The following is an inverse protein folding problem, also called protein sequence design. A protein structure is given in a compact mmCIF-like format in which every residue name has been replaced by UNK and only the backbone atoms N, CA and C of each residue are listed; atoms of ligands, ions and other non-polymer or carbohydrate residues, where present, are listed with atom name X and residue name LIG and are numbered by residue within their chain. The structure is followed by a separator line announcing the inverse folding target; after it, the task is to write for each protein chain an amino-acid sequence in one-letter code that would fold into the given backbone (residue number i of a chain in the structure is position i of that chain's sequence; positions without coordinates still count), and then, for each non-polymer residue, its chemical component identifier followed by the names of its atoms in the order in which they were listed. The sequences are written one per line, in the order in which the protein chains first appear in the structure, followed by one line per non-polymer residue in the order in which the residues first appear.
data_IF_820275926055
#
_entry.id   IF_820275926055
#
_cell.length_a   1.000
_cell.length_b   1.000
_cell.length_c   1.000
_cell.angle_alpha   90.00
_cell.angle_beta   90.00
_cell.angle_gamma   90.00
#
_symmetry.space_group_name_H-M   'P 1'
#
loop_
_entity.id
_entity.type
_entity.pdbx_description
1 polymer ?
#
# COMPACT_ATOMS: atom_id res chain seq x y z
N UNK A 1 -15.89 -9.34 29.85
CA UNK A 1 -16.97 -9.01 28.97
C UNK A 1 -16.07 -9.87 28.12
N UNK A 2 -15.06 -9.78 27.12
CA UNK A 2 -14.46 -10.39 26.05
C UNK A 2 -14.32 -12.23 26.24
N UNK A 3 -14.00 -11.96 27.34
CA UNK A 3 -13.62 -13.31 28.02
C UNK A 3 -15.06 -14.84 28.13
N UNK A 4 -16.21 -13.86 28.92
CA UNK A 4 -17.55 -14.27 28.98
C UNK A 4 -17.78 -14.89 27.40
N UNK A 5 -17.43 -13.93 26.73
CA UNK A 5 -18.53 -14.53 25.43
C UNK A 5 -17.77 -15.25 25.03
N UNK A 6 -16.52 -15.09 24.48
CA UNK A 6 -16.10 -16.62 24.48
C UNK A 6 -16.17 -18.04 25.24
N UNK A 7 -16.42 -17.97 26.23
CA UNK A 7 -16.93 -18.72 27.37
C UNK A 7 -18.28 -19.29 27.00
N UNK A 8 -19.42 -18.38 27.20
CA UNK A 8 -20.64 -19.10 26.91
C UNK A 8 -20.97 -18.68 25.56
N UNK A 9 -19.88 -18.36 24.44
CA UNK A 9 -20.48 -18.66 22.89
C UNK A 9 -20.37 -19.60 22.40
N UNK A 10 -19.83 -21.22 23.10
CA UNK A 10 -19.14 -22.05 22.47
C UNK A 10 -18.01 -21.73 21.36
N UNK A 11 -17.37 -20.57 21.72
CA UNK A 11 -16.25 -20.05 20.64
C UNK A 11 -15.01 -20.90 20.32
N UNK A 12 -14.67 -22.49 20.99
CA UNK A 12 -13.52 -23.26 20.69
C UNK A 12 -14.44 -23.88 19.99
N UNK A 13 -15.97 -24.73 19.75
CA UNK A 13 -16.66 -25.11 18.89
C UNK A 13 -16.98 -24.29 17.53
N UNK A 14 -17.17 -23.51 17.77
CA UNK A 14 -17.80 -22.58 16.61
C UNK A 14 -15.89 -22.57 15.92
N UNK A 15 -15.20 -22.37 16.62
CA UNK A 15 -13.16 -22.11 16.02
C UNK A 15 -12.89 -23.67 15.20
N UNK A 16 -13.52 -24.15 16.14
CA UNK A 16 -13.22 -26.02 15.50
C UNK A 16 -14.04 -26.24 14.38
N UNK A 17 -15.10 -25.69 13.93
CA UNK A 17 -15.94 -26.35 12.72
C UNK A 17 -15.25 -25.27 12.03
N UNK A 18 -14.97 -24.10 12.12
CA UNK A 18 -14.13 -22.76 10.50
C UNK A 18 -12.74 -23.53 10.58
N UNK A 19 -12.39 -23.47 11.79
CA UNK A 19 -10.50 -24.11 11.41
C UNK A 19 -9.88 -24.47 10.30
N UNK A 20 -10.97 -26.09 9.79
CA UNK A 20 -10.26 -26.03 8.00
C UNK A 20 -10.81 -24.97 7.07
N UNK A 21 -11.57 -24.63 7.05
CA UNK A 21 -11.83 -23.31 6.05
C UNK A 21 -11.14 -22.07 5.95
N UNK A 22 -10.73 -21.48 7.50
CA UNK A 22 -9.63 -20.71 7.67
C UNK A 22 -8.42 -21.07 7.30
N UNK A 23 -7.70 -22.26 7.63
CA UNK A 23 -6.82 -23.08 7.06
C UNK A 23 -6.25 -23.16 5.50
N UNK A 24 -7.18 -23.89 5.45
CA UNK A 24 -7.38 -23.48 3.51
C UNK A 24 -7.01 -22.33 2.87
N UNK A 25 -8.03 -21.38 3.32
CA UNK A 25 -7.85 -20.15 2.80
C UNK A 25 -6.74 -19.35 3.02
N UNK A 26 -6.05 -19.55 4.38
CA UNK A 26 -4.67 -18.93 4.54
C UNK A 26 -3.45 -19.42 3.50
N UNK A 27 -3.84 -20.90 3.56
CA UNK A 27 -3.27 -21.55 2.45
C UNK A 27 -3.08 -21.11 0.60
N UNK A 28 -4.68 -20.68 0.92
CA UNK A 28 -4.39 -20.13 -0.80
C UNK A 28 -3.77 -18.71 -0.83
N UNK A 29 -4.26 -18.18 0.51
CA UNK A 29 -3.47 -16.87 0.47
C UNK A 29 -1.45 -16.72 0.30
N UNK A 30 -1.21 -17.81 1.23
CA UNK A 30 -0.10 -17.94 1.44
C UNK A 30 1.23 -18.36 -0.62
N UNK A 31 0.23 -19.33 -0.85
CA UNK A 31 0.50 -19.48 -2.37
C UNK A 31 0.51 -18.85 -3.13
N UNK A 32 -0.38 -17.80 -3.24
CA UNK A 32 -1.07 -16.57 -4.43
C UNK A 32 -0.43 -15.35 -3.79
N UNK A 33 0.41 -15.07 -2.50
CA UNK A 33 1.40 -14.35 -2.63
C UNK A 33 2.55 -13.94 -1.90
N UNK A 34 2.97 -15.35 -1.96
CA UNK A 34 4.55 -15.47 -1.77
C UNK A 34 5.63 -14.33 -2.95
N UNK A 35 5.19 -15.64 -4.25
CA UNK A 35 5.97 -15.00 -5.46
C UNK A 35 5.99 -13.45 -5.53
N UNK A 36 4.64 -12.86 -5.43
CA UNK A 36 4.94 -11.44 -5.55
C UNK A 36 4.97 -10.83 -4.51
N UNK A 37 5.30 -11.10 -3.08
CA UNK A 37 6.03 -10.34 -2.37
C UNK A 37 7.40 -10.76 -2.48
N UNK A 38 7.59 -11.71 -3.11
CA UNK A 38 9.17 -12.21 -3.56
C UNK A 38 9.60 -10.36 -4.32
N UNK A 39 9.00 -10.57 -5.98
CA UNK A 39 8.93 -9.78 -6.68
C UNK A 39 8.99 -8.45 -6.62
N UNK A 40 8.05 -7.42 -5.36
CA UNK A 40 8.24 -6.28 -4.81
C UNK A 40 9.28 -6.14 -3.92
N UNK A 41 9.84 -7.59 -3.43
CA UNK A 41 11.19 -7.47 -2.27
C UNK A 41 12.53 -7.26 -3.45
N UNK A 42 12.17 -7.58 -4.95
CA UNK A 42 13.76 -7.51 -5.71
C UNK A 42 13.49 -6.16 -6.14
N UNK A 43 12.37 -5.93 -6.66
CA UNK A 43 12.23 -4.44 -7.48
C UNK A 43 12.34 -3.12 -6.47
N UNK A 44 12.17 -3.18 -5.27
CA UNK A 44 12.35 -2.28 -4.38
C UNK A 44 14.21 -2.75 -4.11
N UNK A 45 14.77 -3.58 -4.31
CA UNK A 45 15.83 -4.13 -3.77
C UNK A 45 15.97 -3.98 -2.35
N UNK A 46 15.22 -4.42 -1.61
CA UNK A 46 15.70 -4.76 -0.13
C UNK A 46 16.70 -5.58 0.06
N UNK A 47 17.81 -5.14 0.43
CA UNK A 47 18.49 -5.90 1.26
C UNK A 47 18.56 -6.78 2.47
N UNK A 48 17.15 -6.56 2.90
CA UNK A 48 16.55 -7.64 4.19
C UNK A 48 15.19 -7.18 4.09
N UNK A 49 14.26 -8.04 4.58
CA UNK A 49 13.13 -8.03 4.49
C UNK A 49 12.89 -7.14 5.87
N UNK A 50 12.19 -6.04 5.62
CA UNK A 50 11.85 -5.09 6.94
C UNK A 50 11.29 -5.91 7.89
N UNK A 51 11.06 -6.88 8.13
CA UNK A 51 9.93 -7.26 9.30
C UNK A 51 10.43 -8.76 9.34
N UNK A 52 10.33 -9.87 10.49
CA UNK A 52 10.56 -11.04 10.68
C UNK A 52 10.02 -11.78 10.09
N UNK A 53 8.64 -11.29 10.00
CA UNK A 53 7.18 -12.83 9.14
C UNK A 53 6.45 -11.52 8.71
N UNK A 54 5.80 -11.85 7.39
CA UNK A 54 4.36 -11.59 6.72
C UNK A 54 3.80 -12.34 7.59
N UNK A 55 2.68 -12.09 7.87
CA UNK A 55 1.33 -13.19 8.48
C UNK A 55 0.18 -12.75 7.57
N UNK A 56 -0.16 -13.31 6.76
CA UNK A 56 -1.87 -12.88 6.42
C UNK A 56 -2.48 -13.35 6.90
N UNK A 57 -3.65 -13.01 7.73
CA UNK A 57 -5.07 -13.30 8.57
C UNK A 57 -6.36 -13.51 7.82
N UNK A 58 -6.82 -14.38 6.99
CA UNK A 58 -8.36 -13.98 6.58
C UNK A 58 -8.99 -14.24 7.82
N UNK A 59 -9.94 -12.73 7.70
CA UNK A 59 -11.41 -12.31 8.53
C UNK A 59 -11.71 -12.76 8.21
N UNK A 60 -12.82 -13.63 8.15
CA UNK A 60 -14.09 -14.13 7.21
C UNK A 60 -15.49 -13.56 8.12
N UNK A 61 -15.07 -12.61 9.21
CA UNK A 61 -16.01 -11.59 9.92
C UNK A 61 -15.81 -10.21 9.61
N UNK A 62 -14.99 -10.00 8.77
CA UNK A 62 -14.65 -8.86 8.42
C UNK A 62 -15.53 -8.27 7.51
N UNK A 63 -15.68 -6.76 7.17
CA UNK A 63 -15.80 -6.30 5.83
C UNK A 63 -15.04 -6.77 4.28
N UNK A 64 -16.01 -7.22 3.72
CA UNK A 64 -15.40 -8.17 2.09
C UNK A 64 -14.77 -6.64 1.61
N UNK A 65 -13.56 -7.97 1.41
CA UNK A 65 -12.68 -6.97 0.84
C UNK A 65 -11.84 -6.32 1.37
N UNK A 66 -11.76 -6.07 2.34
CA UNK A 66 -11.13 -4.65 3.55
C UNK A 66 -9.94 -5.23 3.40
N UNK A 67 -8.91 -4.72 3.12
CA UNK A 67 -7.76 -5.17 3.62
C UNK A 67 -6.90 -4.12 4.78
N UNK A 68 -6.12 -4.92 6.13
CA UNK A 68 -5.85 -3.78 6.77
C UNK A 68 -4.46 -4.36 7.19
N UNK A 69 -3.19 -3.60 7.20
CA UNK A 69 -2.03 -3.81 7.88
C UNK A 69 -1.47 -3.47 9.36
N UNK A 70 -1.17 -4.25 10.55
CA UNK A 70 -0.42 -3.39 11.68
C UNK A 70 0.82 -4.14 11.03
N UNK A 71 1.45 -3.43 12.30
CA UNK A 71 2.64 -4.25 12.22
C UNK A 71 3.03 -4.26 14.19
N UNK A 72 3.45 -5.33 14.75
CA UNK A 72 3.33 -5.21 16.11
C UNK A 72 5.10 -6.81 15.93
N UNK A 73 5.68 -6.43 16.97
CA UNK A 73 6.47 -6.90 17.60
C UNK A 73 7.86 -7.41 16.32
N UNK A 74 8.16 -6.98 15.61
CA UNK A 74 8.95 -7.25 13.76
C UNK A 74 8.34 -8.23 12.98
N UNK A 75 6.66 -8.55 13.09
CA UNK A 75 5.44 -9.32 12.19
C UNK A 75 5.04 -8.16 11.48
N UNK A 76 4.84 -8.31 10.19
CA UNK A 76 3.43 -7.80 9.37
C UNK A 76 2.35 -8.16 9.33
N UNK A 77 1.54 -8.10 10.39
CA UNK A 77 -0.10 -8.59 10.07
C UNK A 77 -0.76 -8.36 9.04
N UNK A 78 -1.56 -8.85 7.98
CA UNK A 78 -2.28 -8.19 7.19
C UNK A 78 -3.35 -8.93 7.11
N UNK A 79 -4.77 -8.33 7.85
CA UNK A 79 -5.89 -8.79 8.03
C UNK A 79 -6.51 -8.25 6.98
N UNK A 80 -7.35 -9.73 6.42
CA UNK A 80 -8.12 -9.37 5.08
C UNK A 80 -9.57 -10.03 4.69
N UNK A 81 -10.14 -9.29 4.53
CA UNK A 81 -11.77 -9.42 5.06
C UNK A 81 -12.30 -10.75 3.93
N UNK A 82 -13.60 -11.54 3.66
CA UNK A 82 -14.10 -12.24 2.95
C UNK A 82 -13.68 -11.56 1.51
N UNK A 83 -13.47 -12.44 0.53
CA UNK A 83 -13.05 -12.38 -0.85
C UNK A 83 -13.79 -13.48 -1.60
N UNK A 84 -14.06 -13.25 -2.94
CA UNK A 84 -14.73 -14.24 -3.96
C UNK A 84 -13.40 -15.18 -4.55
N UNK A 85 -12.45 -14.59 -4.22
CA UNK A 85 -10.82 -14.61 -4.56
C UNK A 85 -9.72 -14.32 -3.34
N UNK A 86 -8.53 -15.13 -3.26
CA UNK A 86 -7.66 -14.09 -2.52
C UNK A 86 -7.44 -12.56 -3.00
N UNK A 87 -7.54 -11.71 -2.43
CA UNK A 87 -6.98 -10.53 -2.71
C UNK A 87 -5.58 -10.02 -2.51
N UNK A 88 -4.54 -10.80 -3.54
CA UNK A 88 -3.62 -10.58 -3.71
C UNK A 88 -2.94 -9.40 -3.33
N UNK A 89 -3.66 -8.69 -4.32
CA UNK A 89 -3.34 -6.97 -4.85
C UNK A 89 -3.75 -6.22 -3.40
N UNK A 90 -4.71 -6.45 -2.69
CA UNK A 90 -4.27 -5.64 -1.45
C UNK A 90 -3.75 -6.01 -0.32
N UNK A 91 -3.11 -7.16 -0.35
CA UNK A 91 -2.28 -7.65 0.75
C UNK A 91 -0.52 -7.39 0.42
N UNK A 92 -0.26 -6.79 -0.87
CA UNK A 92 1.22 -6.90 -1.60
C UNK A 92 0.85 -4.73 -1.33
N UNK A 93 -0.21 -4.19 -1.70
CA UNK A 93 -0.81 -2.85 -1.11
C UNK A 93 -0.36 -2.53 0.14
N UNK A 94 -0.72 -3.38 1.37
CA UNK A 94 -0.48 -3.38 2.41
C UNK A 94 0.87 -3.40 2.74
N UNK A 95 1.82 -4.63 2.07
CA UNK A 95 3.45 -4.65 2.61
C UNK A 95 3.81 -3.27 1.57
N UNK A 96 3.63 -3.07 0.06
CA UNK A 96 4.12 -1.92 -0.23
C UNK A 96 3.99 -0.84 1.16
N UNK A 97 3.05 -0.28 1.32
CA UNK A 97 2.87 0.75 2.66
C UNK A 97 3.94 0.28 3.89
N UNK A 98 3.95 -0.98 4.18
CA UNK A 98 4.74 -1.21 5.53
C UNK A 98 6.06 -0.46 5.11
N UNK A 99 6.55 -1.25 3.69
CA UNK A 99 7.96 -0.77 3.26
C UNK A 99 8.40 0.19 3.02
N UNK A 100 7.61 1.14 2.10
CA UNK A 100 7.39 2.62 2.01
C UNK A 100 7.23 3.40 3.29
N UNK A 101 6.83 3.16 4.63
CA UNK A 101 6.57 3.94 5.41
C UNK A 101 8.44 4.21 6.35
N UNK A 102 9.35 3.51 6.41
CA UNK A 102 10.22 4.43 6.91
C UNK A 102 11.06 5.09 6.13
N UNK A 103 11.39 4.89 4.86
CA UNK A 103 12.23 5.61 3.82
C UNK A 103 11.36 6.92 3.64
N UNK A 104 9.86 7.18 3.61
CA UNK A 104 9.16 8.33 3.43
C UNK A 104 9.46 9.46 4.68
N UNK A 105 9.16 8.18 6.01
CA UNK A 105 9.00 9.16 7.39
C UNK A 105 11.09 9.77 7.40
N UNK A 106 11.85 9.26 6.16
CA UNK A 106 12.99 9.49 6.73
C UNK A 106 13.59 11.06 5.81
N UNK A 107 11.98 10.75 4.87
CA UNK A 107 12.65 12.06 3.92
C UNK A 107 11.33 13.14 4.68
N UNK A 108 11.08 13.57 5.82
CA UNK A 108 10.14 14.41 6.46
C UNK A 108 10.41 15.72 6.08
N UNK A 109 11.33 16.45 5.57
CA UNK A 109 11.68 17.90 5.29
C UNK A 109 11.24 18.18 3.95
N UNK A 110 11.38 17.33 3.15
CA UNK A 110 10.74 16.95 2.06
C UNK A 110 9.41 17.20 1.63
N UNK A 111 9.11 15.93 2.17
CA UNK A 111 7.26 15.86 2.57
C UNK A 111 6.68 16.81 3.04
N UNK A 112 7.06 17.70 4.14
CA UNK A 112 6.82 19.20 4.53
C UNK A 112 6.62 20.25 3.70
N UNK A 113 7.52 20.16 3.02
CA UNK A 113 8.02 21.13 1.69
C UNK A 113 6.42 21.46 1.01
N UNK A 114 6.04 20.00 1.01
CA UNK A 114 5.15 19.83 -0.21
C UNK A 114 3.89 19.76 -0.11
N UNK A 115 3.45 19.82 1.70
CA UNK A 115 2.20 20.23 2.75
C UNK A 115 1.35 20.59 2.04
N UNK A 116 1.48 22.03 1.81
CA UNK A 116 0.87 23.06 0.48
C UNK A 116 -0.26 22.63 0.07
N UNK A 117 0.04 21.47 -1.09
CA UNK A 117 -0.19 20.51 -1.70
C UNK A 117 -1.89 19.63 -1.04
N UNK A 118 -1.79 19.58 0.19
CA UNK A 118 -2.75 18.34 0.94
C UNK A 118 -4.19 19.43 0.70
N UNK A 119 -4.37 20.15 0.70
CA UNK A 119 -5.64 21.34 0.55
C UNK A 119 -6.37 21.03 -0.77
N UNK A 120 -5.60 21.06 -1.63
CA UNK A 120 -5.89 20.85 -3.14
C UNK A 120 -6.99 18.91 -3.32
N UNK A 121 -5.91 18.45 -2.57
CA UNK A 121 -6.76 16.92 -2.81
C UNK A 121 -7.52 16.40 -1.38
N UNK A 122 -7.64 17.24 -0.23
CA UNK A 122 -8.11 16.88 1.18
C UNK A 122 -9.30 15.86 0.68
N UNK A 123 -10.24 16.74 0.04
CA UNK A 123 -11.62 16.36 -0.11
C UNK A 123 -11.83 14.48 -0.83
N UNK A 124 -10.82 14.62 -2.20
CA UNK A 124 -10.86 13.53 -2.51
C UNK A 124 -9.87 12.55 -1.31
N UNK A 125 -8.96 12.50 -0.97
CA UNK A 125 -8.65 11.50 -0.16
C UNK A 125 -8.62 11.09 1.34
N UNK A 126 -9.81 12.36 1.60
CA UNK A 126 -10.28 12.23 2.91
C UNK A 126 -11.14 11.05 3.05
N UNK A 127 -12.30 10.63 1.67
CA UNK A 127 -12.70 9.56 1.66
C UNK A 127 -12.76 8.61 1.15
N UNK A 128 -11.11 7.89 1.54
CA UNK A 128 -10.63 7.16 1.32
C UNK A 128 -9.49 6.66 2.59
N UNK A 129 -10.05 7.65 3.61
CA UNK A 129 -9.39 7.52 5.09
C UNK A 129 -7.84 8.19 4.95
N UNK A 130 -7.36 8.65 4.21
CA UNK A 130 -6.48 9.29 4.02
C UNK A 130 -6.18 11.03 4.73
N UNK A 131 -5.86 10.89 5.93
CA UNK A 131 -6.36 12.04 6.89
C UNK A 131 -4.80 13.07 6.80
N UNK A 132 -3.99 12.55 6.55
CA UNK A 132 -2.34 12.95 6.79
C UNK A 132 -1.65 13.39 5.44
N UNK A 133 -1.43 14.35 4.91
CA UNK A 133 -0.22 14.01 4.13
C UNK A 133 0.57 13.71 3.89
N UNK A 134 1.34 13.04 4.97
CA UNK A 134 2.48 12.14 4.66
C UNK A 134 1.63 10.62 3.96
N UNK A 135 0.51 10.44 4.54
CA UNK A 135 -0.29 9.34 4.65
C UNK A 135 -0.86 9.33 2.75
N UNK A 136 -0.80 10.52 2.20
CA UNK A 136 -0.81 11.00 0.67
C UNK A 136 0.10 10.78 -0.11
N UNK A 137 1.34 10.85 0.68
CA UNK A 137 2.59 10.48 -0.48
C UNK A 137 2.74 9.76 -0.57
N UNK A 138 2.86 8.64 0.75
CA UNK A 138 3.58 7.60 0.70
C UNK A 138 1.79 6.59 -0.13
N UNK A 139 0.70 6.69 -0.15
CA UNK A 139 0.23 6.00 -1.20
C UNK A 139 0.47 6.43 -2.41
N UNK A 140 0.82 8.09 -2.81
CA UNK A 140 0.67 8.24 -4.12
C UNK A 140 1.95 6.97 -4.71
N UNK A 141 3.16 7.03 -3.58
CA UNK A 141 4.39 5.95 -3.89
C UNK A 141 4.08 4.52 -4.21
N UNK A 142 3.46 4.22 -3.12
CA UNK A 142 2.85 2.65 -3.43
C UNK A 142 1.98 2.98 -4.46
N UNK A 143 0.71 3.52 -5.07
CA UNK A 143 0.21 3.53 -6.43
C UNK A 143 1.08 3.20 -7.60
N UNK A 144 2.26 4.05 -7.60
CA UNK A 144 3.52 4.31 -8.33
C UNK A 144 4.57 2.94 -8.35
N UNK A 145 4.76 2.35 -7.73
CA UNK A 145 5.16 1.02 -7.35
C UNK A 145 4.07 -0.03 -7.82
N UNK A 146 2.91 0.05 -7.57
CA UNK A 146 1.95 -0.76 -8.00
C UNK A 146 1.68 -0.77 -9.34
N UNK A 147 1.34 -0.20 -10.16
CA UNK A 147 1.52 0.24 -11.74
C UNK A 147 2.55 -0.59 -12.14
N UNK A 148 4.26 -0.31 -11.48
CA UNK A 148 5.59 -0.79 -12.37
C UNK A 148 5.28 -2.17 -12.32
N UNK A 149 4.76 -2.88 -10.88
CA UNK A 149 5.09 -3.96 -10.80
C UNK A 149 3.62 -5.04 -10.87
N UNK A 150 2.45 -4.67 -11.38
CA UNK A 150 1.79 -5.54 -11.22
C UNK A 150 0.54 -5.27 -12.59
N UNK A 151 0.68 -4.37 -13.33
CA UNK A 151 -0.24 -3.95 -14.72
C UNK A 151 1.37 -4.59 -15.50
N UNK A 152 0.51 -5.37 -16.64
CA UNK A 152 1.33 -6.11 -17.74
C UNK A 152 2.04 -4.74 -18.57
N UNK A 153 1.06 -4.05 -19.08
CA UNK A 153 1.32 -2.66 -19.93
C UNK A 153 1.48 -1.52 -20.12
N UNK A 154 1.76 -0.73 -20.46
CA UNK A 154 2.13 1.03 -20.69
C UNK A 154 0.57 1.59 -20.48
N UNK A 155 -0.07 1.06 -21.53
CA UNK A 155 -1.87 1.38 -21.37
C UNK A 155 -2.39 1.08 -20.40
N UNK A 156 -2.18 0.49 -19.36
CA UNK A 156 -2.83 -0.15 -18.41
C UNK A 156 -2.39 0.66 -17.01
N UNK A 157 -1.14 0.75 -17.27
CA UNK A 157 -0.46 1.22 -16.23
C UNK A 157 -0.44 2.83 -16.39
N UNK A 158 -0.66 3.55 -17.51
CA UNK A 158 -1.05 5.10 -17.63
C UNK A 158 -2.33 5.17 -16.85
N UNK A 159 -3.27 4.49 -17.19
CA UNK A 159 -4.76 4.51 -17.03
C UNK A 159 -4.94 4.64 -15.81
N UNK A 160 -3.69 3.65 -14.87
CA UNK A 160 -3.96 3.05 -13.42
C UNK A 160 -3.68 4.25 -12.52
N UNK A 161 -2.47 4.98 -13.32
CA UNK A 161 -1.84 6.00 -12.87
C UNK A 161 -2.69 7.30 -12.53
N UNK A 162 -3.40 7.50 -13.59
CA UNK A 162 -4.63 8.62 -14.09
C UNK A 162 -5.56 8.21 -13.22
N UNK A 163 -6.03 7.22 -13.04
CA UNK A 163 -6.96 7.27 -11.87
C UNK A 163 -6.46 7.18 -10.75
N UNK A 164 -5.55 7.05 -10.23
CA UNK A 164 -4.92 7.19 -9.04
C UNK A 164 -5.06 9.03 -8.85
N UNK A 165 -4.22 9.37 -9.73
CA UNK A 165 -4.31 10.97 -9.93
C UNK A 165 -5.54 11.37 -9.30
N UNK A 166 -6.79 11.24 -10.25
CA UNK A 166 -7.91 11.86 -10.00
C UNK A 166 -8.57 11.53 -8.92
N UNK A 167 -8.10 10.10 -7.99
CA UNK A 167 -8.36 9.88 -6.12
C UNK A 167 -7.69 10.74 -5.32
N UNK A 168 -6.64 12.44 -6.01
CA UNK A 168 -6.35 12.74 -5.05
C UNK A 168 -4.68 12.57 -4.74
N UNK A 169 -4.51 11.06 -5.08
CA UNK A 169 -2.79 10.83 -5.51
C UNK A 169 -1.98 11.24 -5.99
N UNK A 170 -1.72 13.06 -5.56
CA UNK A 170 -1.36 13.94 -6.61
C UNK A 170 0.37 13.87 -7.31
N UNK A 171 0.93 12.91 -5.93
CA UNK A 171 2.39 12.55 -6.46
C UNK A 171 2.62 11.16 -7.61
N UNK A 172 1.72 10.49 -7.74
CA UNK A 172 1.27 9.49 -8.25
C UNK A 172 2.44 9.11 -9.13
N UNK A 173 2.54 10.03 -10.72
CA UNK A 173 3.06 10.12 -12.24
C UNK A 173 4.18 10.39 -11.94
N UNK A 174 4.30 11.64 -10.59
CA UNK A 174 5.65 11.98 -10.39
C UNK A 174 6.68 11.19 -9.98
N UNK A 175 6.29 10.31 -8.96
CA UNK A 175 7.23 8.84 -8.74
C UNK A 175 7.23 7.79 -9.80
N UNK A 176 5.91 7.57 -10.36
CA UNK A 176 6.13 6.51 -11.36
C UNK A 176 7.28 6.91 -12.53
N UNK A 177 7.47 8.27 -12.71
CA UNK A 177 7.97 8.49 -13.73
C UNK A 177 9.62 8.38 -13.77
N UNK A 178 10.10 8.31 -12.44
CA UNK A 178 11.52 8.48 -11.78
C UNK A 178 11.65 6.93 -11.01
N UNK A 179 10.66 5.81 -11.38
CA UNK A 179 11.33 4.78 -10.42
C UNK A 179 12.65 4.09 -11.57
N UNK A 180 12.73 4.39 -12.64
CA UNK A 180 13.91 3.59 -13.73
C UNK A 180 15.59 4.37 -12.89
N UNK A 181 15.28 5.10 -11.94
CA UNK A 181 16.52 5.03 -11.42
C UNK A 181 16.89 4.39 -10.36
N UNK A 182 15.38 3.70 -9.63
CA UNK A 182 15.76 2.68 -8.85
C UNK A 182 16.40 1.26 -9.57
N UNK A 183 15.46 1.25 -10.32
CA UNK A 183 16.04 -0.17 -11.12
C UNK A 183 17.01 -0.12 -12.04
N UNK A 184 17.18 1.05 -12.43
CA UNK A 184 18.62 0.54 -12.83
C UNK A 184 19.72 0.89 -12.00
N UNK A 185 19.64 1.05 -10.88
CA UNK A 185 21.28 0.63 -9.81
C UNK A 185 21.14 1.46 -9.41
N UNK A 186 20.75 3.03 -9.83
CA UNK A 186 21.59 4.02 -9.35
C UNK A 186 21.21 4.88 -8.14
N UNK A 187 20.44 4.53 -7.07
CA UNK A 187 19.87 4.86 -6.03
C UNK A 187 19.23 3.28 -5.48
N UNK A 188 19.18 3.62 -4.00
CA UNK A 188 18.71 2.46 -2.99
C UNK A 188 17.77 3.24 -3.17
N UNK A 189 16.54 2.36 -1.83
CA UNK A 189 15.05 3.27 -1.85
C UNK A 189 15.10 4.30 -0.75
N UNK A 190 15.74 4.37 0.06
CA UNK A 190 15.66 5.57 0.79
C UNK A 190 16.43 7.24 -0.18
N UNK A 191 17.53 6.59 -1.05
CA UNK A 191 17.79 7.61 -1.94
C UNK A 191 16.91 8.24 -2.54
N UNK A 192 16.24 6.62 -3.57
CA UNK A 192 15.59 7.23 -4.42
C UNK A 192 14.27 8.26 -3.85
N UNK A 193 13.36 7.91 -2.73
CA UNK A 193 12.16 8.54 -1.78
C UNK A 193 12.66 9.79 -1.41
N UNK A 194 13.77 10.28 -1.15
CA UNK A 194 14.18 11.82 -1.08
C UNK A 194 14.22 12.06 -2.28
N UNK A 195 14.68 11.91 -3.24
CA UNK A 195 15.70 12.91 -4.27
C UNK A 195 13.95 12.60 -5.23
N UNK A 196 13.07 12.12 -5.33
CA UNK A 196 12.05 11.90 -5.74
C UNK A 196 10.85 13.24 -5.11
N UNK A 197 11.18 13.47 -3.67
CA UNK A 197 10.76 14.11 -3.44
C UNK A 197 11.22 15.62 -3.20
N UNK A 198 12.78 15.48 -2.94
CA UNK A 198 13.21 16.95 -3.53
C UNK A 198 13.04 17.57 -4.80
N UNK A 199 13.14 16.72 -5.84
CA UNK A 199 12.76 17.20 -7.48
C UNK A 199 11.65 18.01 -7.40
N UNK A 200 10.21 17.10 -6.76
CA UNK A 200 8.69 17.68 -6.49
C UNK A 200 8.93 19.32 -6.86
N UNK A 201 7.97 19.79 -7.95
CA UNK A 201 7.93 20.98 -7.77
C UNK A 201 6.30 21.38 -7.44
N UNK A 202 6.05 22.06 -6.55
CA UNK A 202 4.43 22.15 -5.85
C UNK A 202 3.81 22.82 -7.00
N UNK A 203 4.66 24.01 -7.56
CA UNK A 203 3.33 24.93 -8.43
C UNK A 203 3.21 23.88 -9.88
N UNK A 204 3.98 23.09 -10.56
CA UNK A 204 3.40 21.91 -11.11
C UNK A 204 2.71 20.96 -11.24
N UNK A 205 2.46 20.42 -9.89
CA UNK A 205 1.84 19.83 -9.32
C UNK A 205 0.20 20.38 -9.14
N UNK A 206 0.56 21.57 -8.82
CA UNK A 206 -0.25 22.38 -8.47
C UNK A 206 -1.63 22.60 -9.92
N UNK A 207 -0.41 23.26 -11.34
CA UNK A 207 -1.29 23.10 -12.50
C UNK A 207 -1.63 21.83 -12.72
N UNK A 208 -1.12 20.87 -12.95
CA UNK A 208 -1.26 19.62 -13.32
C UNK A 208 -3.03 19.23 -12.60
N UNK A 209 -2.95 19.29 -11.25
CA UNK A 209 -4.10 19.10 -10.27
C UNK A 209 -5.41 19.89 -10.77
N UNK A 210 -5.31 21.57 -11.35
CA UNK A 210 -6.19 22.76 -11.61
C UNK A 210 -6.98 22.04 -12.95
N UNK A 211 -5.57 21.25 -14.00
CA UNK A 211 -5.71 20.93 -15.02
C UNK A 211 -6.47 20.04 -15.56
N UNK A 212 -6.47 19.41 -14.60
CA UNK A 212 -7.82 17.94 -14.59
C UNK A 212 -9.59 18.28 -14.79
N UNK A 213 -9.42 19.42 -13.82
CA UNK A 213 -10.90 19.98 -13.86
C UNK A 213 -11.36 20.29 -15.16
N UNK A 214 -10.79 21.13 -16.05
CA UNK A 214 -11.18 21.17 -17.44
C UNK A 214 -11.27 20.38 -18.50
N UNK A 215 -10.70 18.98 -17.99
CA UNK A 215 -11.57 17.68 -19.33
C UNK A 215 -12.89 16.72 -18.83
#
# INVERSE_FOLDING_TARGET
MVREVYEQARGRELWAAARAEHEQLAQQYRLATEERVRQATIYLRLNTFPFERLVVVPNLLGPRDQVRAVSVGGVLHVVVGPSSAPNVRGVLRAFLGAVLEPPTAAAKDEVDRLKGLYDLVRDEVSSRGLREWEQVVRESLVRAVEARLFLPGRDEQDSFLDTSFNEGLILVRHFAGRLDSLERGEVNLSQFVQQALQSANADQLRQQWQGRSRR
#
